data_IF_411844739272
#
_entry.id   IF_411844739272
#
_cell.length_a   1.000
_cell.length_b   1.000
_cell.length_c   1.000
_cell.angle_alpha   90.00
_cell.angle_beta   90.00
_cell.angle_gamma   90.00
#
_symmetry.space_group_name_H-M   'P 1'
#
loop_
_entity.id
_entity.type
_entity.pdbx_description
1 polymer ?
#
# COMPACT_ATOMS: atom_id res chain seq x y z
N UNK A 1 15.42 -29.81 -16.00
CA UNK A 1 16.65 -29.87 -15.07
C UNK A 1 16.07 -28.21 -14.23
N UNK A 2 14.54 -28.06 -13.97
CA UNK A 2 14.28 -26.79 -13.31
C UNK A 2 15.02 -26.26 -11.77
N UNK A 3 15.60 -25.48 -11.17
CA UNK A 3 15.85 -25.13 -9.88
C UNK A 3 14.91 -24.40 -9.98
N UNK A 4 13.43 -24.93 -8.37
CA UNK A 4 12.92 -24.07 -8.04
C UNK A 4 13.91 -23.56 -7.16
N UNK A 5 14.22 -22.37 -6.71
CA UNK A 5 14.90 -21.69 -5.94
C UNK A 5 13.22 -21.33 -4.75
N UNK A 6 13.64 -22.55 -3.52
CA UNK A 6 12.57 -22.00 -2.44
C UNK A 6 12.73 -20.78 -1.84
N UNK A 7 12.48 -20.02 -2.04
CA UNK A 7 12.63 -18.39 -1.34
C UNK A 7 12.44 -18.56 0.12
N UNK A 8 13.40 -18.95 1.25
CA UNK A 8 13.48 -19.05 2.43
C UNK A 8 12.76 -17.42 3.14
N UNK A 9 11.68 -17.20 2.71
CA UNK A 9 11.10 -15.98 3.79
C UNK A 9 11.71 -16.65 5.05
N UNK A 10 12.14 -15.40 5.75
CA UNK A 10 13.19 -15.27 6.97
C UNK A 10 11.63 -14.87 7.47
N UNK A 11 11.30 -15.91 8.80
CA UNK A 11 10.39 -15.67 9.55
C UNK A 11 9.77 -14.26 10.27
N UNK A 12 9.82 -13.69 9.69
CA UNK A 12 9.19 -12.06 10.60
C UNK A 12 8.45 -12.09 11.60
N UNK A 13 8.88 -12.02 12.80
CA UNK A 13 7.72 -12.28 14.28
C UNK A 13 6.93 -11.20 13.65
N UNK A 14 5.42 -11.40 12.81
CA UNK A 14 4.75 -10.05 12.71
C UNK A 14 3.84 -10.16 13.72
N UNK A 15 4.24 -9.48 14.82
CA UNK A 15 3.09 -8.55 15.81
C UNK A 15 1.84 -8.43 15.25
N UNK A 16 0.77 -8.82 15.04
CA UNK A 16 -0.81 -8.60 14.88
C UNK A 16 -1.06 -7.39 15.65
N UNK A 17 -1.43 -6.07 15.43
CA UNK A 17 -2.22 -5.30 16.36
C UNK A 17 -3.57 -5.21 16.37
N UNK A 18 -4.48 -5.07 17.46
CA UNK A 18 -5.44 -5.74 17.93
C UNK A 18 -6.67 -4.82 16.38
N UNK A 19 -7.35 -5.08 15.41
CA UNK A 19 -8.34 -4.09 14.88
C UNK A 19 -9.31 -3.55 15.87
N UNK A 20 -8.92 -2.29 15.65
CA UNK A 20 -9.46 -0.91 16.28
C UNK A 20 -9.33 -1.05 17.70
N UNK A 21 -10.29 0.18 18.34
CA UNK A 21 -10.24 0.73 19.95
C UNK A 21 -11.14 0.01 20.61
N UNK A 22 -12.29 -0.61 19.73
CA UNK A 22 -13.49 -0.67 20.79
C UNK A 22 -13.15 -1.81 21.95
N UNK A 23 -13.90 -2.17 22.97
CA UNK A 23 -13.94 -2.96 24.15
C UNK A 23 -14.33 -4.34 23.51
N UNK A 24 -13.27 -5.23 24.01
CA UNK A 24 -13.61 -6.10 23.48
C UNK A 24 -13.73 -7.56 24.53
N UNK A 25 -14.50 -8.36 23.57
CA UNK A 25 -15.68 -9.24 24.79
C UNK A 25 -14.54 -10.56 25.12
N UNK A 26 -13.74 -10.63 24.09
CA UNK A 26 -12.76 -11.54 23.99
C UNK A 26 -11.45 -11.30 23.88
N UNK A 27 -10.04 -11.90 24.58
CA UNK A 27 -8.72 -11.75 24.84
C UNK A 27 -8.30 -12.15 23.63
N UNK A 28 -7.55 -10.79 22.47
CA UNK A 28 -6.30 -11.03 21.38
C UNK A 28 -5.61 -11.18 21.57
N UNK A 29 -4.49 -12.55 21.40
CA UNK A 29 -3.44 -12.35 21.13
C UNK A 29 -2.64 -11.90 20.32
N UNK A 30 -1.86 -10.84 20.83
CA UNK A 30 -1.25 -9.96 20.25
C UNK A 30 0.52 -9.90 20.04
N UNK A 31 1.04 -10.81 21.18
CA UNK A 31 2.03 -11.33 21.41
C UNK A 31 1.87 -13.17 21.24
N UNK A 32 2.82 -13.17 20.70
CA UNK A 32 3.16 -15.19 21.11
C UNK A 32 3.42 -15.62 22.12
N UNK A 33 4.39 -14.76 22.56
CA UNK A 33 5.18 -15.08 23.84
C UNK A 33 4.11 -14.89 25.24
N UNK A 34 3.29 -14.38 25.29
CA UNK A 34 1.63 -14.19 26.00
C UNK A 34 2.25 -15.89 26.98
N UNK A 35 2.13 -15.69 28.24
CA UNK A 35 2.23 -17.05 28.89
C UNK A 35 1.10 -17.79 29.49
N UNK A 36 -0.05 -16.85 28.79
CA UNK A 36 -1.43 -17.62 29.09
C UNK A 36 -1.55 -18.41 27.69
N UNK A 37 -0.64 -18.53 26.47
CA UNK A 37 -1.31 -18.71 25.50
C UNK A 37 0.20 -19.96 25.04
N UNK A 38 1.57 -20.40 25.89
CA UNK A 38 2.30 -20.97 25.89
C UNK A 38 2.06 -22.26 26.56
N UNK A 39 0.77 -21.99 27.27
CA UNK A 39 0.62 -23.63 27.80
C UNK A 39 -0.60 -24.36 26.85
N UNK A 40 -1.36 -23.50 25.70
CA UNK A 40 -2.01 -24.14 25.03
C UNK A 40 -1.59 -24.55 23.51
N UNK A 41 -0.43 -23.93 23.24
CA UNK A 41 -0.12 -23.44 21.98
C UNK A 41 0.38 -24.90 21.34
N UNK A 42 -0.04 -26.15 20.39
CA UNK A 42 1.04 -27.05 20.33
C UNK A 42 2.04 -26.58 19.49
N UNK A 43 2.90 -27.42 19.05
CA UNK A 43 4.28 -27.36 19.10
C UNK A 43 4.34 -27.14 17.36
N UNK A 44 3.19 -27.29 16.46
CA UNK A 44 3.17 -27.04 15.25
C UNK A 44 1.86 -26.38 14.34
N UNK A 45 1.96 -24.91 14.80
CA UNK A 45 1.70 -24.25 14.13
C UNK A 45 2.32 -22.90 13.36
N UNK A 46 2.14 -22.72 12.22
CA UNK A 46 2.91 -21.54 11.38
C UNK A 46 1.52 -20.23 11.37
N UNK A 47 1.82 -19.77 12.98
CA UNK A 47 0.93 -18.58 13.27
C UNK A 47 1.15 -17.33 12.45
N UNK A 48 1.75 -17.28 11.35
CA UNK A 48 1.81 -16.20 10.47
C UNK A 48 0.64 -16.17 9.58
N UNK A 49 -0.01 -14.81 9.81
CA UNK A 49 -1.34 -14.53 8.61
C UNK A 49 -0.39 -13.44 8.22
N UNK A 50 -0.69 -13.24 6.59
CA UNK A 50 -1.01 -12.44 5.19
C UNK A 50 -2.01 -12.25 4.80
N UNK A 51 -1.63 -10.92 3.98
CA UNK A 51 -2.33 -10.09 2.88
C UNK A 51 -1.31 -9.81 1.86
N UNK A 52 -2.06 -10.58 0.80
CA UNK A 52 -1.39 -10.13 -0.55
C UNK A 52 -2.11 -9.50 -1.74
N UNK A 53 -1.70 -7.95 -2.36
CA UNK A 53 -1.81 -7.32 -3.55
C UNK A 53 -1.24 -7.28 -4.75
N UNK A 54 -2.28 -7.01 -6.12
CA UNK A 54 -1.57 -7.16 -7.31
C UNK A 54 -1.87 -5.74 -7.22
N UNK A 55 -0.71 -5.10 -7.75
CA UNK A 55 -1.01 -3.50 -8.57
C UNK A 55 -0.30 -3.18 -9.34
N UNK A 56 -0.88 -2.09 -10.39
CA UNK A 56 0.15 -1.57 -11.26
C UNK A 56 1.31 -0.73 -10.18
N UNK A 57 2.96 -0.82 -10.54
CA UNK A 57 3.59 0.03 -9.61
C UNK A 57 3.37 1.73 -10.14
N UNK A 58 2.79 2.29 -9.76
CA UNK A 58 2.51 3.87 -9.87
C UNK A 58 3.36 4.99 -9.05
N UNK A 59 3.72 5.96 -9.55
CA UNK A 59 4.16 7.21 -8.22
C UNK A 59 3.00 8.11 -8.70
N UNK A 60 2.43 8.95 -7.74
CA UNK A 60 1.80 9.76 -7.13
C UNK A 60 2.39 11.43 -7.60
N UNK A 61 1.83 12.09 -8.52
CA UNK A 61 2.73 13.79 -8.56
C UNK A 61 1.29 14.44 -8.57
N UNK A 62 1.75 14.80 -7.23
CA UNK A 62 0.01 16.05 -7.12
C UNK A 62 0.30 17.78 -7.40
N UNK A 63 0.03 18.40 -8.21
CA UNK A 63 -0.02 19.69 -8.28
C UNK A 63 -1.42 20.66 -8.33
N UNK A 64 -1.78 21.55 -7.86
CA UNK A 64 -2.46 22.32 -7.78
C UNK A 64 -2.63 23.39 -9.51
N UNK A 65 -3.66 23.03 -10.44
CA UNK A 65 -4.17 23.62 -11.55
C UNK A 65 -5.47 23.96 -11.85
N UNK A 66 -5.45 25.03 -12.65
CA UNK A 66 -6.44 25.51 -13.29
C UNK A 66 -7.73 24.67 -13.94
N UNK A 67 -8.74 25.22 -14.32
CA UNK A 67 -9.74 24.31 -15.26
C UNK A 67 -9.13 24.43 -16.79
N UNK A 68 -8.63 25.63 -16.89
CA UNK A 68 -7.74 26.04 -18.50
C UNK A 68 -6.63 24.44 -18.75
N UNK A 69 -5.95 24.56 -17.39
CA UNK A 69 -5.27 23.28 -17.45
C UNK A 69 -5.40 22.12 -17.46
N UNK A 70 -6.53 21.65 -17.14
CA UNK A 70 -7.16 20.68 -17.29
C UNK A 70 -7.95 19.95 -18.81
N UNK A 71 -8.04 21.53 -19.05
CA UNK A 71 -8.95 21.59 -20.51
C UNK A 71 -7.93 21.14 -21.93
N UNK A 72 -6.81 22.09 -21.34
CA UNK A 72 -5.54 21.78 -22.98
C UNK A 72 -5.28 20.44 -22.91
N UNK A 73 -4.68 19.92 -21.78
CA UNK A 73 -4.47 18.44 -21.72
C UNK A 73 -5.65 17.30 -21.60
N UNK A 74 -6.75 17.52 -22.18
CA UNK A 74 -8.66 16.88 -22.65
C UNK A 74 -8.81 16.10 -21.06
N UNK A 75 -8.39 16.21 -20.26
CA UNK A 75 -8.89 16.08 -18.99
C UNK A 75 -10.00 16.03 -18.16
N UNK A 76 -10.89 15.91 -17.65
CA UNK A 76 -11.67 15.94 -16.80
C UNK A 76 -12.20 15.09 -15.65
N UNK A 77 -12.24 16.50 -14.43
CA UNK A 77 -12.42 16.58 -13.14
C UNK A 77 -13.25 15.22 -12.51
N UNK A 78 -12.56 14.92 -11.54
CA UNK A 78 -13.35 12.74 -10.80
C UNK A 78 -12.58 12.30 -11.49
N UNK A 79 -12.28 12.23 -12.75
CA UNK A 79 -11.70 11.15 -13.69
C UNK A 79 -10.50 10.63 -13.25
N UNK A 80 -10.13 9.48 -13.62
CA UNK A 80 -8.90 8.58 -13.68
C UNK A 80 -8.78 8.16 -15.20
N UNK A 81 -7.75 9.08 -15.79
CA UNK A 81 -7.64 8.50 -17.19
C UNK A 81 -6.15 7.85 -17.51
N UNK A 82 -5.81 7.13 -18.41
CA UNK A 82 -4.99 6.93 -19.50
C UNK A 82 -4.58 7.84 -20.57
N UNK A 83 -3.64 8.17 -20.33
CA UNK A 83 -3.40 9.45 -21.48
C UNK A 83 -2.16 8.92 -21.87
N UNK A 84 -1.76 9.61 -23.65
CA UNK A 84 -0.58 8.86 -24.43
C UNK A 84 0.61 9.52 -23.44
N UNK A 85 1.68 9.03 -23.58
CA UNK A 85 3.11 9.00 -23.73
C UNK A 85 3.35 10.86 -23.80
N UNK A 86 3.35 10.76 -25.19
CA UNK A 86 3.41 12.26 -25.78
C UNK A 86 2.70 13.32 -24.96
N UNK A 87 1.66 13.01 -24.36
CA UNK A 87 0.67 14.15 -23.74
C UNK A 87 0.97 14.08 -21.97
N UNK A 88 1.46 12.94 -21.45
CA UNK A 88 1.83 12.84 -19.85
C UNK A 88 3.21 13.59 -20.30
N UNK A 89 4.22 13.17 -21.15
CA UNK A 89 5.64 14.42 -21.31
C UNK A 89 5.46 15.75 -21.08
N UNK A 90 4.45 16.06 -21.99
CA UNK A 90 3.87 18.06 -22.31
C UNK A 90 3.85 18.29 -20.96
N UNK A 91 2.34 17.62 -20.00
CA UNK A 91 2.24 17.55 -19.00
C UNK A 91 3.18 17.94 -17.86
N UNK A 92 4.00 16.71 -17.47
CA UNK A 92 5.06 16.89 -16.65
C UNK A 92 5.98 17.97 -16.56
N UNK A 93 6.22 18.22 -18.03
CA UNK A 93 7.30 19.85 -18.47
C UNK A 93 6.86 21.22 -17.80
N UNK A 94 5.18 21.20 -18.08
CA UNK A 94 4.46 22.31 -17.84
C UNK A 94 4.48 22.30 -16.24
N UNK A 95 4.01 21.48 -15.41
CA UNK A 95 4.00 20.90 -13.77
C UNK A 95 5.62 21.51 -13.66
N UNK A 96 6.27 21.20 -13.97
CA UNK A 96 7.83 21.48 -13.53
C UNK A 96 8.57 22.49 -13.98
N UNK A 97 8.24 23.14 -15.13
CA UNK A 97 8.51 24.59 -15.46
C UNK A 97 7.78 25.58 -14.68
N UNK A 98 6.77 25.74 -14.52
CA UNK A 98 5.70 26.40 -13.57
C UNK A 98 5.99 26.02 -12.22
N UNK A 99 6.61 24.87 -11.64
CA UNK A 99 6.81 24.41 -10.27
C UNK A 99 6.06 24.45 -9.55
N UNK A 100 4.52 23.76 -10.47
CA UNK A 100 3.23 23.61 -9.27
C UNK A 100 3.47 22.05 -8.56
N UNK A 101 4.19 21.23 -8.89
CA UNK A 101 4.26 20.23 -8.63
C UNK A 101 4.40 20.37 -7.10
N UNK A 102 3.70 19.76 -6.01
CA UNK A 102 3.48 19.84 -4.70
C UNK A 102 4.05 18.74 -3.74
N UNK A 103 3.92 17.44 -4.41
CA UNK A 103 3.93 16.38 -3.92
C UNK A 103 4.63 14.81 -4.41
N UNK A 104 5.23 14.03 -4.25
CA UNK A 104 5.55 13.10 -5.03
C UNK A 104 5.74 11.72 -4.13
N UNK A 105 4.66 11.05 -4.34
CA UNK A 105 4.83 9.93 -3.23
C UNK A 105 4.67 8.35 -4.28
N UNK A 106 4.66 7.19 -3.26
CA UNK A 106 4.32 6.51 -4.06
C UNK A 106 2.73 5.83 -4.13
N UNK A 107 2.14 5.76 -5.10
CA UNK A 107 0.89 5.54 -5.68
C UNK A 107 0.15 3.99 -5.71
N UNK A 108 -0.91 4.42 -6.45
CA UNK A 108 -1.54 2.70 -6.43
C UNK A 108 -2.48 2.59 -5.81
N UNK A 109 -3.37 1.74 -6.19
CA UNK A 109 -4.80 1.58 -5.64
C UNK A 109 -4.71 0.36 -4.31
N UNK A 110 -4.27 -0.76 -4.67
CA UNK A 110 -3.78 -1.73 -4.09
C UNK A 110 -1.99 -1.21 -3.19
N UNK A 111 -1.51 -0.77 -3.83
CA UNK A 111 -0.18 -0.25 -3.00
C UNK A 111 -0.47 0.35 -1.88
N UNK A 112 -0.95 1.51 -1.65
CA UNK A 112 -2.14 2.85 -0.80
C UNK A 112 -2.95 1.65 0.37
N UNK A 113 -3.26 0.57 -0.13
CA UNK A 113 -4.38 -0.27 0.53
C UNK A 113 -3.24 -1.39 1.42
N UNK A 114 -2.66 -1.71 0.39
CA UNK A 114 -1.70 -3.00 1.53
C UNK A 114 -0.47 -2.21 2.41
N UNK A 115 -0.53 -0.66 1.89
CA UNK A 115 0.67 0.28 3.13
C UNK A 115 0.08 0.12 4.23
N UNK A 116 -1.40 0.61 3.89
CA UNK A 116 -2.19 1.01 5.20
C UNK A 116 -2.73 -0.10 6.18
N UNK A 117 -2.80 -1.55 5.35
CA UNK A 117 -3.39 -2.50 6.22
C UNK A 117 -1.65 -2.87 6.92
N UNK A 118 -0.81 -2.42 6.65
CA UNK A 118 0.46 -2.91 6.95
C UNK A 118 0.49 -2.12 8.73
N UNK A 119 0.24 -0.36 8.19
CA UNK A 119 0.49 0.49 9.36
C UNK A 119 -0.41 0.28 10.31
N UNK A 120 -1.48 -0.04 10.12
CA UNK A 120 -2.91 -0.78 10.50
C UNK A 120 -2.72 -2.12 11.41
N UNK A 121 -2.17 -2.85 10.62
CA UNK A 121 -2.44 -4.17 11.17
C UNK A 121 -1.10 -4.64 11.84
N UNK A 122 0.16 -3.90 11.85
CA UNK A 122 1.33 -4.69 12.72
C UNK A 122 2.63 -3.31 12.35
#
# INVERSE_FOLDING_TARGET
MCYHAALRYSSVSTIMKFPGKRKSKHYFPVNARDPLLQQIQPEQETNASWVVGIDQTLVDIEAKVDDDFITRYGLSAGHSLVIEDEVAEKLYQELTRENLITHQFAGGTIGNTMHNYSVLGG
#
